data_IF_400314156931
#
_entry.id   IF_400314156931
#
_cell.length_a   1.000
_cell.length_b   1.000
_cell.length_c   1.000
_cell.angle_alpha   90.00
_cell.angle_beta   90.00
_cell.angle_gamma   90.00
#
_symmetry.space_group_name_H-M   'P 1'
#
loop_
_entity.id
_entity.type
_entity.pdbx_description
1 polymer ?
#
# COMPACT_ATOMS: atom_id res chain seq x y z
N UNK A 1 -70.53 -20.29 63.18
CA UNK A 1 -69.37 -20.67 62.13
C UNK A 1 -69.74 -20.07 61.00
N UNK A 2 -69.87 -18.96 60.49
CA UNK A 2 -69.91 -18.56 59.13
C UNK A 2 -68.35 -18.37 57.96
N UNK A 3 -68.02 -19.52 57.11
CA UNK A 3 -67.12 -19.75 56.25
C UNK A 3 -67.66 -18.96 55.54
N UNK A 4 -67.07 -17.61 55.47
CA UNK A 4 -67.24 -16.99 53.58
C UNK A 4 -66.01 -17.68 52.54
N UNK A 5 -66.84 -18.90 52.07
CA UNK A 5 -66.22 -18.94 50.58
C UNK A 5 -65.95 -17.63 49.99
N UNK A 6 -64.83 -17.53 49.55
CA UNK A 6 -64.48 -16.80 48.11
C UNK A 6 -65.27 -17.25 46.82
N UNK A 7 -65.96 -16.40 46.25
CA UNK A 7 -66.03 -17.57 44.44
C UNK A 7 -65.14 -17.38 43.75
N UNK A 8 -64.82 -18.59 43.14
CA UNK A 8 -63.76 -19.27 42.75
C UNK A 8 -63.89 -18.58 40.59
N UNK A 9 -63.92 -17.07 40.85
CA UNK A 9 -63.75 -16.62 39.48
C UNK A 9 -62.42 -16.79 38.82
N UNK A 10 -62.53 -17.61 38.66
CA UNK A 10 -61.06 -18.28 37.30
C UNK A 10 -60.92 -16.79 36.31
N UNK A 11 -61.94 -16.05 35.48
CA UNK A 11 -61.82 -14.60 35.13
C UNK A 11 -60.67 -13.73 35.54
N UNK A 12 -61.31 -13.16 36.78
CA UNK A 12 -60.40 -12.68 37.46
C UNK A 12 -59.36 -13.03 37.50
N UNK A 13 -59.05 -14.03 37.85
CA UNK A 13 -57.24 -14.71 38.22
C UNK A 13 -56.60 -14.29 36.67
N UNK A 14 -57.09 -14.89 35.55
CA UNK A 14 -56.96 -14.67 34.54
C UNK A 14 -56.72 -13.44 34.10
N UNK A 15 -57.27 -12.28 34.28
CA UNK A 15 -57.31 -11.25 34.07
C UNK A 15 -56.09 -10.18 35.43
N UNK A 16 -56.17 -11.02 36.22
CA UNK A 16 -54.59 -10.46 36.88
C UNK A 16 -53.35 -10.78 36.82
N UNK A 17 -53.58 -12.36 35.80
CA UNK A 17 -52.16 -12.60 35.29
C UNK A 17 -51.85 -11.73 34.12
N UNK A 18 -52.62 -11.58 33.41
CA UNK A 18 -52.78 -11.03 32.39
C UNK A 18 -52.15 -9.94 32.29
N UNK A 19 -52.82 -8.94 33.24
CA UNK A 19 -51.85 -7.53 33.79
C UNK A 19 -50.81 -7.40 34.45
N UNK A 20 -50.47 -8.44 35.08
CA UNK A 20 -49.47 -9.00 35.69
C UNK A 20 -48.03 -9.22 34.63
N UNK A 21 -48.82 -9.89 33.58
CA UNK A 21 -47.52 -10.06 32.57
C UNK A 21 -47.28 -8.75 31.51
N UNK A 22 -48.45 -8.21 31.57
CA UNK A 22 -48.16 -7.24 31.14
C UNK A 22 -47.33 -5.95 31.33
N UNK A 23 -47.39 -5.72 32.62
CA UNK A 23 -46.48 -5.19 33.42
C UNK A 23 -45.61 -5.47 33.49
N UNK A 24 -45.20 -6.13 33.81
CA UNK A 24 -43.98 -7.14 33.73
C UNK A 24 -43.12 -6.87 32.11
N UNK A 25 -44.18 -6.87 31.12
CA UNK A 25 -43.46 -6.74 29.97
C UNK A 25 -43.09 -5.20 29.96
N UNK A 26 -43.75 -4.44 29.85
CA UNK A 26 -43.59 -3.04 30.31
C UNK A 26 -42.18 -2.84 30.93
N UNK A 27 -41.94 -2.93 32.26
CA UNK A 27 -41.69 -2.75 32.93
C UNK A 27 -39.63 -3.72 32.45
N UNK A 28 -39.75 -4.56 31.92
CA UNK A 28 -38.50 -5.13 31.12
C UNK A 28 -38.31 -4.19 29.82
N UNK A 29 -39.31 -3.71 29.19
CA UNK A 29 -38.83 -3.08 27.88
C UNK A 29 -38.05 -1.14 29.02
N UNK A 30 -38.50 -0.57 30.18
CA UNK A 30 -37.41 0.06 30.72
C UNK A 30 -36.21 0.12 31.32
N UNK A 31 -36.05 -1.45 31.21
CA UNK A 31 -34.90 -1.90 32.05
C UNK A 31 -33.95 -1.94 31.00
N UNK A 32 -34.16 -2.31 29.66
CA UNK A 32 -33.18 -2.46 28.59
C UNK A 32 -32.76 -0.94 27.88
N UNK A 33 -32.41 -0.22 27.80
CA UNK A 33 -32.08 0.72 27.32
C UNK A 33 -31.91 0.44 26.17
N UNK A 34 -32.56 0.91 25.16
CA UNK A 34 -32.45 0.46 23.35
C UNK A 34 -31.26 0.95 23.31
N UNK A 35 -29.99 0.53 22.66
CA UNK A 35 -28.64 0.61 22.78
C UNK A 35 -28.93 1.29 21.39
N UNK A 36 -28.80 2.79 21.18
CA UNK A 36 -29.15 4.02 20.36
C UNK A 36 -28.00 3.68 19.11
N UNK A 37 -28.06 2.93 18.18
CA UNK A 37 -27.63 2.91 17.12
C UNK A 37 -27.11 3.92 16.25
N UNK A 38 -25.73 4.79 16.65
CA UNK A 38 -25.29 5.89 15.54
C UNK A 38 -24.64 4.76 14.37
N UNK A 39 -24.48 5.65 13.16
CA UNK A 39 -24.17 5.17 12.22
C UNK A 39 -23.65 6.25 10.97
N UNK A 40 -22.58 6.43 10.90
CA UNK A 40 -21.94 7.16 9.67
C UNK A 40 -20.66 7.10 9.19
N UNK A 41 -20.35 7.73 7.58
CA UNK A 41 -19.05 7.72 7.48
C UNK A 41 -18.40 9.10 7.37
N UNK A 42 -17.38 9.44 6.98
CA UNK A 42 -17.17 10.76 6.50
C UNK A 42 -17.08 10.11 4.59
N UNK A 43 -17.67 11.49 3.96
CA UNK A 43 -18.26 11.40 2.56
C UNK A 43 -17.47 12.22 1.95
N UNK A 44 -16.86 13.51 2.58
CA UNK A 44 -15.77 14.20 2.03
C UNK A 44 -15.12 14.86 2.71
N UNK A 45 -13.61 14.38 2.27
CA UNK A 45 -12.98 13.30 1.50
C UNK A 45 -13.26 11.54 1.49
N UNK A 46 -13.74 11.44 0.64
CA UNK A 46 -14.25 9.69 0.95
C UNK A 46 -13.32 9.33 1.89
N UNK A 47 -14.11 8.74 3.02
CA UNK A 47 -13.29 7.43 3.86
C UNK A 47 -12.33 6.59 3.08
N UNK A 48 -11.62 5.79 3.56
CA UNK A 48 -10.92 4.34 2.67
C UNK A 48 -12.32 3.22 2.77
N UNK A 49 -12.65 3.37 3.63
CA UNK A 49 -14.19 2.20 3.83
C UNK A 49 -15.13 2.60 2.59
N UNK A 50 -15.60 3.92 2.91
CA UNK A 50 -16.39 4.52 1.82
C UNK A 50 -15.91 4.29 0.42
N UNK A 51 -14.20 4.12 -0.16
CA UNK A 51 -13.94 4.18 -1.35
C UNK A 51 -13.87 2.60 -1.36
N UNK A 52 -14.13 1.80 -0.27
CA UNK A 52 -14.43 0.03 -0.57
C UNK A 52 -15.83 -0.31 -1.04
N UNK A 53 -16.64 0.68 -0.10
CA UNK A 53 -17.93 0.73 -0.63
C UNK A 53 -18.20 0.70 -1.86
N UNK A 54 -17.27 1.55 -2.73
CA UNK A 54 -17.69 2.16 -4.00
C UNK A 54 -16.35 1.24 -5.07
N UNK A 55 -16.12 0.22 -4.06
CA UNK A 55 -15.11 -1.02 -5.52
C UNK A 55 -13.90 -0.06 -6.06
N UNK A 56 -13.58 1.22 -5.07
CA UNK A 56 -11.95 2.11 -5.78
C UNK A 56 -11.07 1.37 -4.77
N UNK A 57 -11.21 0.74 -3.58
CA UNK A 57 -10.14 -0.13 -2.95
C UNK A 57 -11.01 -1.47 -2.56
N UNK A 58 -9.93 -2.34 -3.12
CA UNK A 58 -10.08 -4.10 -3.16
C UNK A 58 -9.57 -4.14 -1.59
N UNK A 59 -10.27 -5.61 -1.58
CA UNK A 59 -10.20 -6.67 -0.25
C UNK A 59 -10.34 -5.29 0.83
N UNK A 60 -11.24 -4.96 1.26
CA UNK A 60 -11.79 -4.46 2.74
C UNK A 60 -12.65 -5.47 3.88
N UNK A 61 -13.18 -6.61 3.02
CA UNK A 61 -13.96 -7.51 4.07
C UNK A 61 -15.57 -6.44 4.19
N UNK A 62 -15.61 -6.66 5.86
CA UNK A 62 -16.94 -6.03 5.88
C UNK A 62 -17.19 -4.51 5.61
N UNK A 63 -16.10 -3.60 5.26
CA UNK A 63 -15.97 -2.18 5.41
C UNK A 63 -16.81 -1.91 4.01
N UNK A 64 -16.72 -3.16 2.83
CA UNK A 64 -17.43 -2.65 1.84
C UNK A 64 -18.91 -3.22 1.56
N UNK A 65 -19.49 -3.20 2.61
CA UNK A 65 -20.95 -3.79 2.80
C UNK A 65 -21.68 -2.62 3.20
N UNK A 66 -20.86 -2.04 4.78
CA UNK A 66 -21.51 -1.53 5.77
C UNK A 66 -20.01 -0.29 5.83
N UNK A 67 -19.90 0.87 5.80
CA UNK A 67 -18.53 1.53 5.98
C UNK A 67 -19.22 2.38 7.09
N UNK A 68 -20.37 2.84 7.05
CA UNK A 68 -20.82 3.42 8.70
C UNK A 68 -20.90 2.82 9.67
N UNK A 69 -20.77 1.28 9.92
CA UNK A 69 -20.22 1.02 11.04
C UNK A 69 -18.88 1.27 11.45
N UNK A 70 -17.94 1.84 11.53
CA UNK A 70 -16.79 2.24 12.06
C UNK A 70 -16.54 2.45 13.60
N UNK A 71 -17.12 2.12 14.26
CA UNK A 71 -17.27 2.53 15.52
C UNK A 71 -16.55 1.67 16.19
N UNK A 72 -16.03 2.26 17.62
CA UNK A 72 -14.85 2.08 18.61
C UNK A 72 -15.11 2.82 19.83
N UNK A 73 -14.79 2.58 21.22
CA UNK A 73 -14.48 3.56 22.00
C UNK A 73 -14.10 5.13 21.88
N UNK A 74 -14.61 6.06 22.52
CA UNK A 74 -14.49 7.50 22.43
C UNK A 74 -12.68 7.57 23.19
N UNK A 75 -12.87 9.02 22.94
CA UNK A 75 -11.55 9.70 23.72
C UNK A 75 -10.31 9.33 23.02
N UNK A 76 -10.24 9.16 22.29
CA UNK A 76 -8.84 9.41 20.86
C UNK A 76 -8.33 11.03 21.42
N UNK A 77 -7.01 11.06 21.78
CA UNK A 77 -5.78 9.83 21.81
C UNK A 77 -5.54 9.43 22.70
N UNK A 78 -6.43 9.95 23.87
CA UNK A 78 -6.18 9.16 25.32
C UNK A 78 -6.68 7.85 25.99
N UNK A 79 -7.74 7.74 24.84
CA UNK A 79 -8.55 6.22 24.89
C UNK A 79 -9.06 6.17 23.48
N UNK A 80 -10.35 5.36 23.11
CA UNK A 80 -10.19 4.94 21.86
C UNK A 80 -9.64 3.87 21.03
N UNK A 81 -9.86 3.71 19.81
CA UNK A 81 -9.17 2.37 19.54
C UNK A 81 -7.58 2.35 19.68
N UNK A 82 -7.10 1.10 19.68
CA UNK A 82 -5.24 1.11 19.87
C UNK A 82 -4.94 1.27 18.87
N UNK A 83 -3.50 1.62 19.00
CA UNK A 83 -2.37 1.54 17.94
C UNK A 83 -2.38 0.40 17.02
N UNK A 84 -2.10 0.43 15.87
CA UNK A 84 -2.20 -0.45 14.61
C UNK A 84 -3.85 -0.73 14.09
N UNK A 85 -5.07 -0.52 15.46
CA UNK A 85 -6.47 -0.80 15.03
C UNK A 85 -7.07 0.52 14.65
N UNK A 86 -6.39 1.69 14.90
CA UNK A 86 -7.09 3.24 14.38
C UNK A 86 -8.23 3.18 13.30
N UNK A 87 -7.55 2.68 12.07
CA UNK A 87 -8.25 2.46 10.92
C UNK A 87 -9.10 1.33 10.71
N UNK A 88 -9.32 0.36 11.94
CA UNK A 88 -10.52 -0.54 11.24
C UNK A 88 -11.48 -0.02 12.85
N UNK A 89 -11.06 0.72 13.39
CA UNK A 89 -12.34 1.12 14.70
C UNK A 89 -12.04 0.22 16.09
N UNK A 90 -10.50 -0.25 15.98
CA UNK A 90 -10.85 -1.67 17.26
C UNK A 90 -10.85 -2.41 17.01
N UNK A 91 -10.82 -3.04 15.47
CA UNK A 91 -10.88 -4.18 14.54
C UNK A 91 -12.31 -4.74 14.37
N UNK A 92 -13.09 -3.82 14.48
CA UNK A 92 -14.21 -3.62 13.80
C UNK A 92 -14.34 -3.94 12.17
N UNK A 93 -13.30 -3.45 11.63
CA UNK A 93 -13.07 -3.77 10.60
C UNK A 93 -11.31 -3.84 9.77
N UNK A 94 -11.09 -5.11 10.23
CA UNK A 94 -9.27 -5.36 10.62
C UNK A 94 -8.55 -4.98 9.26
N UNK A 95 -9.16 -5.47 8.02
CA UNK A 95 -8.85 -5.35 6.44
C UNK A 95 -8.13 -3.84 6.48
N UNK A 96 -9.10 -3.10 7.25
CA UNK A 96 -8.70 -1.48 6.89
C UNK A 96 -7.44 -1.37 7.42
N UNK A 97 -6.65 -2.13 9.25
CA UNK A 97 -5.26 -1.61 9.29
C UNK A 97 -4.15 -1.88 8.59
N UNK A 98 -4.27 -2.82 7.23
CA UNK A 98 -3.44 -3.01 6.57
C UNK A 98 -3.03 -1.46 5.82
N UNK A 99 -1.35 -1.34 5.45
CA UNK A 99 -1.39 0.10 5.61
C UNK A 99 0.54 -0.19 4.91
N UNK A 100 0.33 -0.19 3.70
CA UNK A 100 1.62 0.16 2.83
C UNK A 100 0.95 1.92 1.95
N UNK A 101 2.25 1.78 1.09
CA UNK A 101 2.03 3.07 0.32
C UNK A 101 1.16 3.02 -0.57
N UNK A 102 0.85 2.22 -1.37
CA UNK A 102 0.04 1.70 -2.34
C UNK A 102 -1.06 0.99 -2.04
N UNK A 103 -0.83 0.29 -0.80
CA UNK A 103 -2.52 -0.07 -0.73
C UNK A 103 -3.52 0.41 -0.66
N UNK A 104 -3.93 1.99 -0.68
CA UNK A 104 -5.44 2.42 -0.38
C UNK A 104 -5.15 3.69 -1.53
N UNK A 105 -6.56 3.98 -2.66
CA UNK A 105 -6.47 4.88 -3.55
C UNK A 105 -6.56 6.14 -2.74
N UNK A 106 -6.04 7.28 -3.11
CA UNK A 106 -5.51 8.41 -2.33
C UNK A 106 -6.75 9.43 -3.52
N UNK A 107 -7.53 10.60 -2.25
CA UNK A 107 -8.42 11.67 -2.67
C UNK A 107 -7.23 12.93 -2.95
N UNK A 108 -7.13 13.39 -3.80
CA UNK A 108 -6.39 15.04 -4.28
C UNK A 108 -6.63 15.55 -2.95
N UNK A 109 -6.10 16.73 -2.44
CA UNK A 109 -6.13 17.36 -1.18
C UNK A 109 -5.28 18.42 -1.34
N UNK A 110 -6.07 19.70 -0.33
CA UNK A 110 -4.90 21.11 -0.51
C UNK A 110 -4.67 21.33 1.17
N UNK A 111 -3.78 22.09 1.59
CA UNK A 111 -3.72 22.64 2.20
C UNK A 111 -4.94 23.94 2.62
N UNK A 112 -5.33 24.21 3.83
CA UNK A 112 -5.98 25.70 3.81
C UNK A 112 -7.33 25.30 4.16
N UNK A 113 -8.55 25.90 3.98
CA UNK A 113 -9.73 25.71 4.28
C UNK A 113 -10.62 24.73 3.61
N UNK A 114 -10.62 23.44 3.86
CA UNK A 114 -11.47 22.39 3.07
C UNK A 114 -12.86 21.99 4.15
N UNK A 115 -13.63 21.54 3.38
CA UNK A 115 -14.76 20.60 3.82
C UNK A 115 -14.98 19.38 4.04
N UNK A 116 -15.19 18.90 5.20
CA UNK A 116 -15.24 17.57 5.69
C UNK A 116 -17.18 17.62 6.02
N UNK A 117 -17.39 16.27 5.10
CA UNK A 117 -18.61 15.70 5.27
C UNK A 117 -18.84 14.52 5.51
N UNK A 118 -20.16 14.35 6.47
CA UNK A 118 -20.10 13.56 6.84
C UNK A 118 -21.57 12.80 6.92
N UNK A 119 -22.19 11.84 6.03
CA UNK A 119 -23.26 11.10 5.76
C UNK A 119 -23.47 10.10 7.47
N UNK A 120 -24.28 10.91 8.21
CA UNK A 120 -24.93 10.02 9.12
C UNK A 120 -26.12 9.79 8.93
N UNK A 121 -26.30 7.88 8.58
CA UNK A 121 -27.40 7.10 8.75
C UNK A 121 -28.55 7.68 9.53
N UNK A 122 -27.95 7.76 10.97
CA UNK A 122 -29.02 8.10 11.82
C UNK A 122 -28.17 9.04 12.55
N UNK A 123 -29.08 10.36 12.54
CA UNK A 123 -28.09 11.88 13.04
C UNK A 123 -28.63 11.25 15.10
N UNK A 124 -27.51 11.56 15.62
CA UNK A 124 -27.56 11.21 17.28
C UNK A 124 -26.95 12.72 17.88
N UNK A 125 -27.35 12.58 18.88
CA UNK A 125 -26.58 13.85 20.17
C UNK A 125 -25.03 13.58 19.75
N UNK A 126 -24.35 14.76 19.60
CA UNK A 126 -23.51 14.69 19.70
C UNK A 126 -22.48 15.16 20.26
N UNK A 127 -21.26 14.74 20.77
CA UNK A 127 -20.56 15.41 21.69
C UNK A 127 -19.39 16.73 21.12
N UNK A 128 -18.73 15.50 19.54
CA UNK A 128 -17.48 16.59 19.30
C UNK A 128 -17.00 15.74 17.66
N UNK A 129 -17.13 16.68 16.58
CA UNK A 129 -16.21 15.92 15.65
C UNK A 129 -14.67 16.39 15.59
N UNK A 130 -13.85 15.81 15.51
CA UNK A 130 -12.24 16.22 15.51
C UNK A 130 -11.91 15.29 14.29
N UNK A 131 -10.87 15.65 14.15
CA UNK A 131 -9.97 15.86 12.77
C UNK A 131 -8.37 15.72 13.22
N UNK A 132 -7.65 14.50 12.65
CA UNK A 132 -6.08 14.41 12.69
C UNK A 132 -5.62 14.31 11.41
N UNK A 133 -4.15 15.05 11.40
CA UNK A 133 -3.61 14.26 10.31
C UNK A 133 -2.04 13.89 10.71
N UNK A 134 -1.66 12.77 9.82
CA UNK A 134 0.22 12.32 9.78
C UNK A 134 0.99 13.59 10.27
N UNK A 135 1.63 13.39 10.65
CA UNK A 135 3.03 14.20 10.84
C UNK A 135 3.76 13.99 9.66
N UNK A 136 4.50 15.25 8.83
CA UNK A 136 5.68 15.21 8.24
C UNK A 136 6.24 13.63 8.15
N UNK A 137 6.56 13.21 7.60
CA UNK A 137 7.58 12.15 7.59
C UNK A 137 7.57 10.75 8.29
N UNK A 138 5.66 10.40 8.40
CA UNK A 138 4.93 9.67 8.74
C UNK A 138 5.78 8.24 7.98
N UNK A 139 5.78 7.23 8.55
CA UNK A 139 5.64 5.87 7.87
C UNK A 139 4.66 5.58 6.84
N UNK A 140 4.55 5.92 5.67
CA UNK A 140 3.13 5.09 4.63
C UNK A 140 2.64 3.60 4.64
N UNK A 141 4.03 2.71 5.47
CA UNK A 141 4.46 1.09 5.18
C UNK A 141 4.42 0.85 6.78
N UNK A 142 4.29 1.16 7.69
CA UNK A 142 3.58 0.96 9.08
C UNK A 142 2.18 1.14 9.53
N UNK A 143 1.46 0.18 10.30
CA UNK A 143 0.56 0.56 10.92
C UNK A 143 0.69 1.64 11.13
N UNK A 144 -1.16 2.49 11.13
CA UNK A 144 -1.22 3.59 11.92
C UNK A 144 -1.32 3.60 13.19
N UNK A 145 -0.01 4.22 13.75
CA UNK A 145 -0.61 4.41 15.43
C UNK A 145 -0.90 5.71 16.16
N UNK A 146 -0.76 6.05 17.11
CA UNK A 146 -0.58 7.60 17.72
C UNK A 146 0.85 8.30 17.29
N UNK A 147 2.03 7.87 17.54
CA UNK A 147 2.82 8.19 16.81
C UNK A 147 2.60 8.79 15.38
N UNK A 148 1.91 8.59 14.57
CA UNK A 148 1.92 8.78 13.14
C UNK A 148 1.16 10.08 12.99
N UNK A 149 0.31 10.03 14.33
CA UNK A 149 -0.63 11.49 13.51
C UNK A 149 0.10 12.97 14.61
N UNK A 150 -0.41 14.03 14.62
CA UNK A 150 -0.06 14.87 14.94
C UNK A 150 -1.56 15.07 16.10
N UNK A 151 -1.02 15.10 17.56
CA UNK A 151 -2.25 14.37 18.79
C UNK A 151 -3.23 15.70 18.59
N UNK A 152 -2.83 16.77 18.68
CA UNK A 152 -3.76 17.92 18.46
C UNK A 152 -4.39 17.91 17.08
N UNK A 153 -5.58 17.82 17.49
CA UNK A 153 -6.34 18.12 15.98
C UNK A 153 -6.42 19.30 15.66
N UNK A 154 -5.79 19.12 13.99
CA UNK A 154 -6.28 20.58 13.35
C UNK A 154 -7.15 21.37 13.26
N UNK A 155 -8.52 20.39 13.77
CA UNK A 155 -10.65 21.13 13.63
C UNK A 155 -10.66 20.15 14.61
N UNK A 156 -11.26 20.77 15.92
CA UNK A 156 -12.45 20.18 16.65
C UNK A 156 -13.74 21.07 16.55
N UNK A 157 -14.86 20.31 16.17
CA UNK A 157 -16.63 20.91 16.39
C UNK A 157 -16.96 20.66 17.53
N UNK A 158 -17.22 21.18 18.65
CA UNK A 158 -18.23 20.65 19.78
C UNK A 158 -19.46 20.69 19.53
N UNK A 159 -20.26 19.84 19.10
CA UNK A 159 -22.10 19.89 19.34
C UNK A 159 -22.41 20.37 21.03
N UNK A 160 -21.61 19.53 21.81
CA UNK A 160 -22.80 19.99 23.18
C UNK A 160 -23.71 19.44 23.52
N UNK A 161 -23.87 17.96 22.98
CA UNK A 161 -24.93 16.85 23.02
C UNK A 161 -26.07 17.56 22.01
N UNK A 162 -26.09 18.36 20.96
CA UNK A 162 -26.71 18.53 19.77
C UNK A 162 -26.63 17.74 18.71
N UNK A 163 -28.02 17.54 18.46
CA UNK A 163 -28.03 16.12 17.09
C UNK A 163 -27.68 17.34 15.66
N UNK A 164 -26.95 16.62 14.66
CA UNK A 164 -26.47 17.54 13.81
C UNK A 164 -27.80 17.17 12.45
N UNK A 165 -27.32 17.42 11.33
CA UNK A 165 -28.08 17.21 10.38
C UNK A 165 -27.69 15.54 10.01
N UNK A 166 -28.50 15.05 9.24
CA UNK A 166 -28.13 13.81 8.42
C UNK A 166 -27.09 14.09 7.97
N UNK A 167 -26.71 15.26 6.93
CA UNK A 167 -25.78 15.43 6.41
C UNK A 167 -25.06 16.68 6.56
N UNK A 168 -24.37 16.34 7.53
CA UNK A 168 -23.01 17.37 8.20
C UNK A 168 -21.82 17.88 7.69
N UNK A 169 -21.74 19.16 7.62
CA UNK A 169 -20.26 19.31 7.11
C UNK A 169 -19.52 20.42 8.03
N UNK A 170 -18.65 20.02 7.93
CA UNK A 170 -17.61 21.03 9.13
C UNK A 170 -16.52 21.88 7.98
N UNK A 171 -16.28 23.03 7.96
CA UNK A 171 -15.21 23.43 6.99
C UNK A 171 -14.23 23.49 8.48
N UNK A 172 -12.48 22.90 7.95
CA UNK A 172 -11.68 22.96 8.47
C UNK A 172 -10.48 23.66 7.64
N UNK A 173 -9.56 24.11 8.42
CA UNK A 173 -8.53 24.69 8.15
C UNK A 173 -7.11 23.65 8.05
N UNK A 174 -6.87 22.77 6.85
CA UNK A 174 -5.90 21.68 7.36
C UNK A 174 -4.69 21.84 6.89
N UNK A 175 -3.58 21.77 7.92
CA UNK A 175 -2.52 21.94 7.59
C UNK A 175 -1.65 21.79 6.48
N UNK A 176 -0.60 22.81 6.05
CA UNK A 176 0.17 22.34 5.05
C UNK A 176 1.33 20.70 5.39
N UNK A 177 1.10 20.42 3.88
CA UNK A 177 1.35 18.91 4.16
C UNK A 177 1.69 19.25 2.21
N UNK A 178 2.68 17.16 2.01
CA UNK A 178 3.06 17.31 0.90
C UNK A 178 3.06 15.67 0.51
N UNK A 179 2.26 15.49 -0.50
CA UNK A 179 2.35 14.09 -0.99
C UNK A 179 1.03 13.07 -0.06
N UNK A 180 1.75 12.08 0.33
CA UNK A 180 0.39 11.04 1.04
C UNK A 180 0.22 11.39 2.54
N UNK A 181 -0.80 11.41 2.53
CA UNK A 181 -1.29 11.64 4.29
C UNK A 181 -2.11 11.43 4.36
N UNK A 182 -2.54 10.84 5.68
CA UNK A 182 -4.01 10.00 6.49
C UNK A 182 -4.70 11.04 7.01
N UNK A 183 -5.97 11.65 6.95
CA UNK A 183 -6.49 12.24 7.56
C UNK A 183 -7.19 11.14 8.38
N UNK A 184 -7.72 11.40 9.89
CA UNK A 184 -8.85 10.66 10.84
C UNK A 184 -9.45 11.45 11.33
N UNK A 185 -10.78 11.61 11.18
CA UNK A 185 -11.72 11.72 11.55
C UNK A 185 -12.67 10.70 12.35
N UNK A 186 -13.29 11.40 13.71
CA UNK A 186 -13.51 10.79 14.68
C UNK A 186 -14.74 11.85 14.94
N UNK A 187 -15.69 11.20 14.75
CA UNK A 187 -17.72 11.70 15.57
C UNK A 187 -17.95 10.77 16.85
N UNK A 188 -17.38 11.47 18.06
CA UNK A 188 -18.04 11.32 19.31
C UNK A 188 -19.70 11.38 19.74
N UNK A 189 -20.39 10.43 19.73
CA UNK A 189 -21.42 10.48 20.52
C UNK A 189 -21.69 10.70 21.69
N UNK A 190 -22.91 11.82 21.79
CA UNK A 190 -22.89 12.78 23.41
C UNK A 190 -23.85 11.53 24.39
N UNK A 191 -23.75 11.40 25.41
CA UNK A 191 -24.10 9.86 26.25
C UNK A 191 -23.65 8.59 26.13
N UNK A 192 -23.29 8.54 24.96
CA UNK A 192 -22.82 6.90 24.62
C UNK A 192 -20.87 6.77 24.87
N UNK A 193 -20.50 5.66 25.26
CA UNK A 193 -19.08 5.51 25.23
C UNK A 193 -18.19 5.50 23.90
N UNK A 194 -19.30 5.73 22.65
CA UNK A 194 -18.92 5.25 21.00
C UNK A 194 -18.81 6.53 20.59
N UNK A 195 -17.71 6.06 19.88
CA UNK A 195 -17.33 7.00 18.45
C UNK A 195 -17.16 6.69 17.24
N UNK A 196 -17.40 6.93 16.23
CA UNK A 196 -17.42 6.50 14.89
C UNK A 196 -15.98 7.16 14.05
N UNK A 197 -14.99 6.21 13.80
CA UNK A 197 -13.37 6.18 13.35
C UNK A 197 -13.50 6.02 11.86
N UNK A 198 -13.09 7.08 11.08
CA UNK A 198 -12.94 7.20 9.53
C UNK A 198 -11.40 7.64 9.09
N UNK A 199 -11.00 6.51 8.54
CA UNK A 199 -9.74 7.74 8.03
C UNK A 199 -9.92 8.00 6.34
N UNK A 200 -9.31 8.69 6.05
CA UNK A 200 -9.00 9.05 4.58
C UNK A 200 -7.70 8.91 4.18
N UNK A 201 -7.36 8.37 3.14
CA UNK A 201 -6.17 8.67 2.53
C UNK A 201 -6.09 9.57 1.09
N UNK A 202 -5.00 10.29 1.57
CA UNK A 202 -5.66 12.19 0.78
C UNK A 202 -3.61 12.18 0.44
N UNK A 203 -3.76 12.95 -1.15
CA UNK A 203 -2.66 13.41 -1.54
C UNK A 203 -2.35 14.75 -1.72
N UNK A 204 -1.58 15.58 -1.28
CA UNK A 204 -1.17 17.26 -1.31
C UNK A 204 -0.64 17.48 -2.50
N UNK A 205 -0.31 16.32 -3.37
CA UNK A 205 0.96 16.87 -4.29
C UNK A 205 2.57 16.98 -3.75
N UNK A 206 3.13 17.72 -4.89
CA UNK A 206 3.94 18.54 -4.16
C UNK A 206 4.92 18.25 -3.52
N UNK A 207 5.12 16.48 -3.45
CA UNK A 207 6.44 16.01 -3.22
C UNK A 207 7.61 16.34 -3.76
N UNK A 208 8.53 17.27 -3.62
CA UNK A 208 9.45 17.11 -4.51
C UNK A 208 9.60 16.46 -5.55
N UNK A 209 9.66 16.05 -6.71
CA UNK A 209 10.21 16.10 -7.66
C UNK A 209 11.49 15.16 -7.78
N UNK A 210 11.54 14.15 -7.06
CA UNK A 210 12.97 13.41 -6.58
C UNK A 210 14.09 13.79 -8.19
N UNK A 211 15.46 13.88 -8.08
CA UNK A 211 15.98 14.60 -9.47
C UNK A 211 16.36 13.35 -9.79
N UNK A 212 16.88 13.33 -11.19
CA UNK A 212 17.06 12.13 -12.36
C UNK A 212 18.53 11.68 -11.40
N UNK A 213 18.55 10.28 -11.49
CA UNK A 213 19.58 9.48 -10.56
C UNK A 213 20.78 9.81 -11.81
N UNK A 214 21.82 10.25 -11.51
CA UNK A 214 23.01 10.60 -11.73
C UNK A 214 24.16 9.74 -12.11
N UNK A 215 25.28 10.12 -12.88
CA UNK A 215 25.85 9.15 -13.54
C UNK A 215 25.75 7.55 -13.49
N UNK A 216 24.55 7.61 -14.25
CA UNK A 216 24.21 6.30 -14.82
C UNK A 216 25.45 5.71 -15.85
N UNK A 217 26.20 4.56 -15.34
CA UNK A 217 27.25 3.96 -15.90
C UNK A 217 27.35 2.35 -16.05
N UNK A 218 27.84 1.32 -17.25
CA UNK A 218 27.86 0.11 -17.30
C UNK A 218 29.33 0.04 -16.72
N UNK A 219 29.01 -0.95 -15.73
CA UNK A 219 30.64 -2.06 -14.60
C UNK A 219 30.99 -2.58 -15.54
N UNK A 220 30.28 -4.05 -15.93
CA UNK A 220 30.66 -5.29 -16.62
C UNK A 220 29.48 -5.74 -17.78
N UNK A 221 30.18 -6.00 -19.10
CA UNK A 221 29.71 -6.21 -19.82
C UNK A 221 29.79 -7.91 -21.09
N UNK A 222 29.03 -9.07 -20.62
CA UNK A 222 28.95 -9.71 -21.38
C UNK A 222 28.53 -10.22 -22.71
N UNK A 223 28.74 -11.56 -23.16
CA UNK A 223 27.82 -11.70 -24.00
C UNK A 223 26.19 -11.20 -24.27
N UNK A 224 25.63 -11.89 -23.01
CA UNK A 224 24.34 -11.70 -22.78
C UNK A 224 23.71 -11.33 -21.10
N UNK A 225 24.58 -10.25 -20.79
CA UNK A 225 24.79 -9.58 -19.58
C UNK A 225 25.13 -8.50 -19.47
N UNK A 226 24.51 -7.27 -19.10
CA UNK A 226 24.80 -5.74 -18.82
C UNK A 226 24.60 -5.03 -17.59
N UNK A 227 25.90 -4.88 -16.63
CA UNK A 227 25.53 -4.59 -15.27
C UNK A 227 25.58 -2.92 -15.48
N UNK A 228 25.20 -2.40 -14.45
CA UNK A 228 24.90 -0.90 -14.34
C UNK A 228 25.09 -0.59 -12.68
N UNK A 229 25.51 0.98 -13.23
CA UNK A 229 25.40 1.59 -11.48
C UNK A 229 25.28 2.72 -11.82
N UNK A 230 24.79 3.98 -10.69
CA UNK A 230 24.14 5.21 -10.81
C UNK A 230 24.52 5.83 -9.46
N UNK A 231 24.64 7.35 -8.81
CA UNK A 231 24.19 7.98 -7.46
C UNK A 231 23.17 7.38 -7.00
N UNK A 232 23.48 7.95 -6.22
CA UNK A 232 21.73 7.87 -5.38
C UNK A 232 21.11 8.82 -4.95
N UNK A 233 19.86 8.89 -4.97
CA UNK A 233 18.73 9.85 -5.17
C UNK A 233 18.38 10.01 -3.79
N UNK A 234 18.77 11.06 -2.85
CA UNK A 234 17.90 11.12 -1.78
C UNK A 234 16.45 11.52 -1.66
N UNK A 235 15.52 10.66 -0.78
CA UNK A 235 14.53 10.53 -1.33
C UNK A 235 13.71 9.23 -1.70
N UNK A 236 14.77 8.76 -2.81
CA UNK A 236 14.45 7.38 -3.16
C UNK A 236 14.15 6.09 -2.53
N UNK A 237 12.90 5.59 -2.64
CA UNK A 237 12.20 4.59 -2.53
C UNK A 237 13.10 3.08 -3.41
N UNK A 238 13.18 3.52 -4.25
CA UNK A 238 13.59 2.36 -5.36
C UNK A 238 14.00 3.25 -6.80
N UNK A 239 14.67 2.12 -7.27
CA UNK A 239 15.04 2.48 -8.86
C UNK A 239 14.14 2.06 -9.83
N UNK A 240 13.92 2.14 -10.77
CA UNK A 240 13.33 1.73 -12.23
C UNK A 240 14.32 1.51 -13.46
N UNK A 241 14.27 0.19 -13.43
CA UNK A 241 15.37 0.32 -14.74
C UNK A 241 15.01 -0.07 -16.13
N UNK A 242 15.16 0.53 -16.94
CA UNK A 242 14.39 0.72 -18.84
C UNK A 242 15.41 0.22 -19.56
N UNK A 243 15.82 -0.54 -20.10
CA UNK A 243 15.87 -1.24 -21.44
C UNK A 243 15.10 -0.79 -22.76
N UNK A 244 15.91 0.01 -23.65
CA UNK A 244 15.13 0.48 -24.97
C UNK A 244 14.12 1.49 -24.90
N UNK A 245 13.97 2.28 -23.50
CA UNK A 245 12.23 2.42 -22.82
C UNK A 245 11.16 1.73 -22.55
N UNK A 246 11.45 0.43 -21.96
CA UNK A 246 10.99 -0.91 -22.08
C UNK A 246 11.77 -0.81 -20.38
N UNK A 247 10.43 -1.28 -19.63
CA UNK A 247 10.91 -1.28 -17.81
C UNK A 247 11.17 -2.95 -17.88
N UNK A 248 12.97 -2.96 -17.46
CA UNK A 248 13.51 -4.31 -17.12
C UNK A 248 13.46 -4.60 -15.81
N UNK A 249 13.16 -3.89 -14.75
CA UNK A 249 13.25 -4.56 -13.19
C UNK A 249 13.11 -3.04 -12.37
N UNK A 250 13.25 -3.58 -11.34
CA UNK A 250 12.78 -2.38 -10.09
C UNK A 250 14.41 -3.14 -8.85
N UNK A 251 15.04 -2.23 -8.65
CA UNK A 251 15.80 -2.57 -7.35
C UNK A 251 16.02 -1.81 -5.99
N UNK A 252 16.12 -1.90 -5.11
CA UNK A 252 16.58 -0.60 -3.79
C UNK A 252 17.83 -0.15 -3.65
N UNK A 253 19.22 -1.45 -4.65
CA UNK A 253 20.32 -0.83 -4.82
C UNK A 253 20.39 -0.09 -5.84
N UNK A 254 21.71 0.92 -5.57
CA UNK A 254 22.20 1.77 -6.30
C UNK A 254 22.82 1.11 -7.45
N UNK A 255 22.52 -0.28 -8.16
CA UNK A 255 23.05 -1.10 -9.05
C UNK A 255 22.26 -2.22 -9.66
N UNK A 256 22.05 -2.26 -11.13
CA UNK A 256 21.18 -3.53 -11.49
C UNK A 256 22.11 -4.55 -12.53
N UNK A 257 21.93 -5.64 -12.79
CA UNK A 257 22.34 -6.57 -13.63
C UNK A 257 20.99 -7.22 -14.77
N UNK A 258 20.90 -6.70 -15.72
CA UNK A 258 20.11 -7.11 -17.23
C UNK A 258 20.68 -8.15 -17.33
N UNK A 259 19.95 -9.37 -17.59
CA UNK A 259 20.37 -10.80 -17.94
C UNK A 259 19.62 -10.96 -19.08
N UNK A 260 19.86 -11.84 -19.98
CA UNK A 260 18.91 -12.47 -21.21
C UNK A 260 19.09 -11.56 -22.63
N UNK A 261 20.15 -10.78 -22.39
CA UNK A 261 20.39 -10.13 -23.79
C UNK A 261 21.08 -11.07 -24.40
N UNK A 262 20.39 -10.36 -26.29
CA UNK A 262 21.35 -11.28 -27.27
C UNK A 262 22.67 -10.85 -27.45
N UNK A 263 23.61 -11.46 -28.29
CA UNK A 263 25.24 -11.55 -28.14
C UNK A 263 25.00 -10.25 -29.50
N UNK A 264 26.34 -9.51 -29.31
CA UNK A 264 27.01 -8.88 -30.22
C UNK A 264 25.56 -7.75 -30.65
N UNK A 265 24.94 -7.16 -29.51
CA UNK A 265 23.57 -6.60 -29.98
C UNK A 265 23.94 -5.32 -28.82
N UNK A 266 23.35 -3.68 -29.62
CA UNK A 266 23.43 -2.43 -28.77
C UNK A 266 21.97 -2.19 -28.14
N UNK A 267 22.50 -2.01 -26.71
CA UNK A 267 20.98 -1.50 -25.71
C UNK A 267 21.57 -0.72 -25.18
N UNK A 268 20.36 -0.11 -25.02
CA UNK A 268 19.76 1.68 -24.56
C UNK A 268 19.92 1.66 -23.29
N UNK A 269 19.97 1.66 -22.00
CA UNK A 269 19.96 2.13 -20.80
C UNK A 269 19.52 3.40 -20.09
N UNK A 270 18.47 3.68 -19.17
CA UNK A 270 18.23 4.33 -18.16
C UNK A 270 17.72 4.01 -17.09
N UNK A 271 17.53 5.06 -15.68
CA UNK A 271 17.15 4.57 -14.55
C UNK A 271 15.90 6.18 -13.89
N UNK A 272 15.00 5.39 -13.38
CA UNK A 272 14.80 6.82 -12.74
C UNK A 272 14.48 6.29 -11.08
N UNK A 273 14.42 7.39 -10.29
CA UNK A 273 14.85 7.05 -8.82
C UNK A 273 12.90 7.14 -8.57
N UNK A 274 12.15 6.09 -7.83
CA UNK A 274 11.04 5.82 -7.66
C UNK A 274 10.81 6.60 -5.98
N UNK A 275 9.98 7.57 -5.50
CA UNK A 275 9.79 8.34 -4.40
C UNK A 275 9.16 6.83 -3.33
N UNK A 276 8.76 7.07 -1.74
CA UNK A 276 8.42 6.52 -1.33
C UNK A 276 6.63 7.00 -1.63
N UNK A 277 6.16 7.17 -2.47
CA UNK A 277 5.16 7.85 -2.98
C UNK A 277 5.13 6.91 -4.17
N UNK A 278 5.95 5.91 -4.92
CA UNK A 278 5.86 5.23 -5.77
C UNK A 278 5.97 6.86 -7.56
N UNK A 279 5.99 7.45 -7.17
CA UNK A 279 6.13 8.76 -8.27
C UNK A 279 7.39 8.84 -9.17
N UNK A 280 7.74 8.66 -10.36
CA UNK A 280 8.86 8.24 -10.96
C UNK A 280 9.68 9.96 -10.96
N UNK A 281 10.71 10.25 -10.80
CA UNK A 281 11.60 11.06 -11.35
C UNK A 281 11.64 11.17 -13.18
N UNK A 282 11.95 12.14 -13.78
CA UNK A 282 13.08 12.16 -14.86
C UNK A 282 13.86 10.79 -14.81
N UNK A 283 14.61 10.79 -16.28
CA UNK A 283 15.24 9.82 -16.57
C UNK A 283 16.60 9.97 -16.43
N UNK A 284 17.65 9.24 -16.12
CA UNK A 284 18.94 9.53 -15.96
C UNK A 284 19.94 9.99 -16.98
N UNK A 285 20.82 10.02 -17.51
CA UNK A 285 21.51 9.93 -18.81
C UNK A 285 21.30 8.39 -19.53
N UNK A 286 21.66 8.55 -20.27
CA UNK A 286 21.43 7.52 -21.58
C UNK A 286 22.93 6.68 -21.23
N UNK A 287 22.92 5.57 -21.41
CA UNK A 287 24.03 4.71 -21.41
C UNK A 287 23.55 3.63 -22.99
N UNK A 288 24.64 3.61 -23.72
CA UNK A 288 24.41 2.60 -24.94
C UNK A 288 25.42 1.33 -24.74
N UNK A 289 25.32 0.39 -24.28
CA UNK A 289 26.37 -0.64 -24.21
C UNK A 289 26.24 -1.70 -25.45
N UNK A 290 27.01 -2.13 -26.39
CA UNK A 290 27.09 -3.40 -27.17
C UNK A 290 27.43 -4.57 -26.38
N UNK A 291 27.11 -5.99 -26.09
CA UNK A 291 27.43 -6.96 -26.05
C UNK A 291 28.37 -7.32 -25.99
N UNK A 292 29.42 -8.12 -25.86
CA UNK A 292 30.70 -8.25 -26.44
C UNK A 292 30.89 -9.22 -27.60
N UNK A 293 29.51 -10.00 -28.09
CA UNK A 293 29.64 -10.63 -29.75
C UNK A 293 29.23 -12.13 -28.95
N UNK A 294 29.72 -12.41 -28.12
CA UNK A 294 30.57 -13.55 -27.65
C UNK A 294 31.61 -13.83 -28.31
N UNK A 295 32.73 -14.02 -28.20
CA UNK A 295 34.43 -14.50 -29.37
C UNK A 295 34.11 -15.92 -29.53
N UNK A 296 32.76 -15.81 -30.61
CA UNK A 296 33.44 -16.72 -31.91
C UNK A 296 34.38 -16.87 -32.74
N UNK A 297 35.67 -16.75 -32.31
CA UNK A 297 36.88 -16.60 -32.79
C UNK A 297 36.74 -18.16 -33.73
N UNK A 298 36.62 -17.37 -34.81
CA UNK A 298 36.82 -18.38 -36.51
C UNK A 298 37.89 -18.91 -36.64
N UNK A 299 38.22 -19.90 -36.17
CA UNK A 299 39.16 -20.67 -36.49
C UNK A 299 39.22 -20.93 -37.82
N UNK A 300 40.23 -21.38 -38.39
CA UNK A 300 40.33 -22.51 -39.83
C UNK A 300 39.78 -23.53 -39.26
N UNK A 301 38.69 -24.06 -40.38
CA UNK A 301 38.13 -25.76 -40.26
C UNK A 301 39.99 -26.03 -40.36
N UNK A 302 39.53 -27.61 -39.32
CA UNK A 302 40.96 -28.60 -39.37
C UNK A 302 40.60 -29.17 -41.00
N UNK A 303 42.01 -29.48 -41.57
CA UNK A 303 42.14 -29.89 -42.52
C UNK A 303 43.49 -31.33 -42.53
N UNK A 304 43.13 -32.44 -42.23
CA UNK A 304 43.69 -33.48 -42.36
C UNK A 304 45.15 -33.33 -43.41
N UNK A 305 45.04 -32.55 -44.57
CA UNK A 305 46.55 -32.48 -45.37
C UNK A 305 47.45 -31.12 -44.91
N UNK A 306 46.62 -30.39 -43.79
CA UNK A 306 47.83 -29.37 -43.53
C UNK A 306 48.50 -29.63 -42.20
N UNK A 307 49.26 -29.01 -42.46
CA UNK A 307 50.34 -29.33 -41.31
C UNK A 307 50.15 -28.22 -40.61
N UNK A 308 49.94 -28.48 -38.89
CA UNK A 308 50.22 -27.41 -38.11
C UNK A 308 51.32 -27.66 -36.69
N UNK A 309 51.80 -26.07 -36.90
CA UNK A 309 53.27 -26.07 -35.54
C UNK A 309 51.85 -25.86 -34.08
N UNK A 310 52.72 -25.47 -33.69
CA UNK A 310 52.54 -25.25 -32.24
C UNK A 310 52.16 -23.67 -31.61
N UNK A 311 50.50 -23.88 -31.58
CA UNK A 311 50.03 -22.47 -31.11
C UNK A 311 48.95 -22.31 -32.53
N UNK A 312 49.17 -23.04 -33.81
CA UNK A 312 47.89 -22.93 -34.30
C UNK A 312 46.50 -23.76 -34.05
N UNK A 313 45.45 -22.84 -34.43
CA UNK A 313 44.38 -22.96 -34.11
C UNK A 313 43.46 -22.83 -35.43
N UNK A 314 42.57 -24.38 -34.87
CA UNK A 314 41.56 -24.71 -35.23
C UNK A 314 40.09 -24.95 -35.06
N UNK A 315 39.11 -25.32 -36.26
CA UNK A 315 37.99 -25.29 -35.94
C UNK A 315 37.62 -26.90 -36.17
N UNK A 316 37.09 -27.73 -35.60
CA UNK A 316 36.93 -29.15 -36.03
C UNK A 316 35.24 -29.64 -34.98
N UNK A 317 34.70 -29.79 -35.55
CA UNK A 317 32.98 -30.44 -35.04
C UNK A 317 32.84 -29.27 -34.31
N UNK A 318 32.63 -28.11 -34.55
CA UNK A 318 32.54 -26.87 -33.73
C UNK A 318 32.96 -26.67 -32.23
N UNK A 319 34.06 -27.47 -31.80
CA UNK A 319 35.07 -26.98 -31.23
C UNK A 319 36.25 -26.33 -31.72
N UNK A 320 36.60 -25.68 -30.87
CA UNK A 320 37.61 -25.17 -31.23
C UNK A 320 39.48 -25.75 -30.27
N UNK A 321 40.21 -25.77 -31.31
CA UNK A 321 41.76 -26.67 -31.20
C UNK A 321 43.29 -25.68 -30.72
N UNK A 322 43.58 -25.69 -30.23
CA UNK A 322 45.51 -25.45 -30.59
C UNK A 322 45.87 -26.34 -30.85
N UNK A 323 47.14 -26.45 -31.40
CA UNK A 323 47.72 -27.83 -31.61
C UNK A 323 49.15 -27.30 -30.82
N UNK A 324 49.74 -28.51 -30.14
CA UNK A 324 50.59 -28.16 -29.15
C UNK A 324 51.95 -28.17 -29.73
N UNK A 325 51.84 -28.72 -30.67
CA UNK A 325 53.47 -29.38 -31.55
C UNK A 325 53.02 -29.65 -32.94
N UNK A 326 54.48 -30.02 -33.27
CA UNK A 326 53.76 -30.24 -34.95
C UNK A 326 52.95 -31.28 -35.08
N UNK A 327 51.91 -31.41 -36.06
CA UNK A 327 51.36 -32.70 -36.20
C UNK A 327 50.49 -32.41 -37.88
N UNK A 328 50.36 -33.38 -38.78
CA UNK A 328 49.25 -33.50 -40.41
C UNK A 328 48.55 -34.82 -39.70
N UNK A 329 47.09 -34.87 -40.24
CA UNK A 329 46.53 -35.95 -40.35
C UNK A 329 45.67 -36.05 -39.02
N UNK A 330 46.47 -35.85 -38.01
CA UNK A 330 45.63 -36.10 -36.46
C UNK A 330 44.44 -35.48 -36.69
N UNK A 331 43.26 -35.80 -36.14
CA UNK A 331 42.02 -35.50 -36.19
C UNK A 331 41.74 -34.47 -34.68
N UNK A 332 41.52 -33.25 -34.25
CA UNK A 332 41.13 -33.02 -33.18
C UNK A 332 40.37 -33.33 -32.07
N UNK A 333 40.55 -33.89 -31.06
CA UNK A 333 39.73 -34.77 -30.01
C UNK A 333 40.27 -33.97 -28.79
N UNK A 334 40.76 -33.23 -28.56
CA UNK A 334 41.57 -32.31 -27.02
C UNK A 334 42.62 -33.56 -26.56
N UNK A 335 42.76 -34.43 -26.82
CA UNK A 335 43.20 -35.51 -26.12
C UNK A 335 45.05 -35.49 -27.09
N UNK A 336 46.01 -35.83 -26.66
CA UNK A 336 47.59 -35.58 -26.99
C UNK A 336 47.75 -34.23 -27.36
N UNK A 337 48.03 -34.38 -29.02
CA UNK A 337 48.49 -33.27 -30.00
C UNK A 337 47.66 -31.92 -29.68
N UNK A 338 46.08 -31.94 -29.74
CA UNK A 338 45.33 -30.66 -29.66
C UNK A 338 45.02 -30.49 -28.08
N UNK A 339 44.98 -29.12 -27.94
CA UNK A 339 43.97 -28.51 -26.71
C UNK A 339 43.02 -27.77 -27.14
N UNK A 340 41.82 -28.37 -26.38
CA UNK A 340 40.50 -27.42 -26.63
C UNK A 340 40.46 -25.93 -25.96
N UNK A 341 40.08 -25.20 -26.41
CA UNK A 341 40.48 -23.85 -26.22
C UNK A 341 38.93 -23.03 -26.42
N UNK A 342 38.54 -21.70 -25.91
CA UNK A 342 37.54 -21.17 -26.22
C UNK A 342 37.06 -20.28 -27.24
#
# INVERSE_FOLDING_TARGET
>A
MMNLALPNNAWLQKLVVACGMLLMLALVMVLFPEKSSAHGYLDVPASRALLCKNNVNTDCGGASYEPQSAEAGKGFPNGGPGDGHIASAGNTFPKLDEQTFTRWSKVPMKAGPQAFKWQLNAAHATTTFKYFITKPGWNPNAPLTRASFDLTPFCQVDLNGASPSNYYTTNCNVPERTGYHVILAIWEVSGAPTAYVNVADVDFGGGSALPAPANLASTAVTENSVSLSWASVAGAASYQVYRDNVAVGTTTSTSYTNTGLSNGTSYSFTVSAIDSSGKASPSSNVVTVKTTGGSTTTYPAWSATTVYVGGNKVSYNGVNYEAKWWTQGETPTGTNVWKVIP
#
